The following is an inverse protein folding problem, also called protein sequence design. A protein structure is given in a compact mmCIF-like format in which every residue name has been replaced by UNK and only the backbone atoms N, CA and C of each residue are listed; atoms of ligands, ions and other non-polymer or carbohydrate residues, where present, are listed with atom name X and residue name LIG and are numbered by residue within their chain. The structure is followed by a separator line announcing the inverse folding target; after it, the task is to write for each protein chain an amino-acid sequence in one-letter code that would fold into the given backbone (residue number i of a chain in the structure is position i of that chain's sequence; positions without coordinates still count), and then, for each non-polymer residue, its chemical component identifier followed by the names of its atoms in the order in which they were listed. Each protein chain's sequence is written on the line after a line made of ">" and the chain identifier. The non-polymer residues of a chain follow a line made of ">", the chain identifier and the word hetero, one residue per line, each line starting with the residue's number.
data_IF_719265718661
#
_entry.id   IF_719265718661
#
_cell.length_a   1.000
_cell.length_b   1.000
_cell.length_c   1.000
_cell.angle_alpha   90.00
_cell.angle_beta   90.00
_cell.angle_gamma   90.00
#
_symmetry.space_group_name_H-M   'P 1'
#
loop_
_entity.id
_entity.type
_entity.pdbx_description
1 polymer ?
#
# COMPACT_ATOMS: atom_id res chain seq x y z
N UNK A 1 -13.96 10.05 -18.04
CA UNK A 1 -13.66 8.67 -18.15
C UNK A 1 -14.70 8.26 -19.09
N UNK A 2 -15.95 8.08 -18.14
CA UNK A 2 -17.15 7.61 -18.83
C UNK A 2 -17.86 8.35 -20.40
N UNK A 3 -17.55 9.62 -20.25
CA UNK A 3 -17.84 10.39 -21.40
C UNK A 3 -17.09 10.51 -22.65
N UNK A 4 -15.56 10.16 -22.23
CA UNK A 4 -14.42 10.29 -23.28
C UNK A 4 -14.46 8.70 -24.41
N UNK A 5 -14.57 7.61 -23.23
CA UNK A 5 -15.01 6.66 -23.76
C UNK A 5 -16.51 5.99 -24.53
N UNK A 6 -16.96 6.87 -24.06
CA UNK A 6 -18.51 6.38 -24.66
C UNK A 6 -18.86 5.08 -23.76
N UNK A 7 -18.67 4.92 -22.55
CA UNK A 7 -18.70 3.87 -21.69
C UNK A 7 -20.22 4.44 -20.38
N UNK A 8 -20.93 3.52 -20.36
CA UNK A 8 -22.15 3.59 -19.11
C UNK A 8 -21.00 4.21 -18.17
N UNK A 9 -21.65 4.90 -17.00
CA UNK A 9 -21.48 4.72 -15.70
C UNK A 9 -21.32 4.22 -15.11
N UNK A 10 -22.42 2.85 -15.04
CA UNK A 10 -22.01 1.71 -14.18
C UNK A 10 -21.08 0.80 -14.82
N UNK A 11 -20.88 0.62 -16.06
CA UNK A 11 -19.61 -0.25 -16.13
C UNK A 11 -18.24 0.78 -15.58
N UNK A 12 -18.58 2.32 -15.75
CA UNK A 12 -16.66 2.52 -14.97
C UNK A 12 -16.81 2.36 -13.73
N UNK A 13 -17.96 2.33 -12.86
CA UNK A 13 -18.27 2.05 -11.49
C UNK A 13 -17.66 0.42 -11.37
N UNK A 14 -18.02 -0.31 -12.09
CA UNK A 14 -17.77 -1.29 -11.87
C UNK A 14 -16.67 -2.34 -12.29
N UNK A 15 -15.85 -1.16 -13.18
CA UNK A 15 -14.02 -1.76 -13.41
C UNK A 15 -13.43 -1.25 -12.19
N UNK A 16 -13.91 0.04 -11.26
CA UNK A 16 -13.16 0.47 -10.31
C UNK A 16 -13.84 -0.36 -9.22
N UNK A 17 -14.81 -1.22 -8.86
CA UNK A 17 -14.88 -2.54 -7.83
C UNK A 17 -14.13 -3.11 -8.09
N UNK A 18 -14.18 -3.66 -9.52
CA UNK A 18 -13.39 -4.84 -9.62
C UNK A 18 -11.87 -5.00 -9.19
N UNK A 19 -11.00 -3.85 -9.15
CA UNK A 19 -10.35 -3.60 -8.89
C UNK A 19 -9.76 -3.49 -7.25
N UNK A 20 -11.29 -3.16 -6.40
CA UNK A 20 -11.23 -3.22 -5.10
C UNK A 20 -10.64 -5.16 -4.47
N UNK A 21 -10.47 -5.95 -5.47
CA UNK A 21 -10.24 -7.53 -5.02
C UNK A 21 -9.99 -8.55 -5.87
N UNK A 22 -9.50 -9.39 -5.57
CA UNK A 22 -8.14 -10.31 -6.14
C UNK A 22 -6.89 -9.61 -6.37
N UNK A 23 -6.52 -8.66 -5.94
CA UNK A 23 -5.30 -8.59 -5.65
C UNK A 23 -4.27 -9.51 -4.38
N UNK A 24 -2.92 -10.30 -5.46
CA UNK A 24 -1.92 -10.01 -4.01
C UNK A 24 -0.88 -9.50 -3.71
N UNK A 25 -0.55 -9.35 -2.89
CA UNK A 25 0.82 -7.95 -2.87
C UNK A 25 1.26 -8.63 -1.44
N UNK A 26 2.78 -7.81 -1.77
CA UNK A 26 3.64 -7.72 -0.36
C UNK A 26 3.79 -6.44 -0.37
N UNK A 27 3.53 -6.14 0.65
CA UNK A 27 4.35 -4.78 1.58
C UNK A 27 5.20 -5.00 2.48
N UNK A 28 6.25 -4.09 2.64
CA UNK A 28 7.63 -3.98 3.65
C UNK A 28 7.53 -2.20 4.17
N UNK A 29 7.55 -2.12 5.41
CA UNK A 29 8.10 -1.04 5.96
C UNK A 29 9.44 -1.28 7.11
N UNK A 30 10.27 -0.48 6.76
CA UNK A 30 11.60 -0.98 7.21
C UNK A 30 12.00 0.24 8.11
N UNK A 31 13.10 0.37 8.59
CA UNK A 31 13.92 1.56 9.75
C UNK A 31 15.33 0.78 9.55
N UNK A 32 16.20 1.56 8.90
CA UNK A 32 17.75 1.31 8.87
C UNK A 32 18.05 2.00 10.44
N UNK A 33 19.71 1.58 10.11
CA UNK A 33 20.28 1.69 11.46
C UNK A 33 20.21 3.38 12.14
N UNK A 34 20.29 4.15 11.33
CA UNK A 34 20.08 5.88 11.71
C UNK A 34 18.87 6.10 11.68
N UNK A 35 17.73 5.35 11.66
CA UNK A 35 16.47 5.48 11.75
C UNK A 35 15.65 6.59 10.44
N UNK A 36 15.82 5.93 9.26
CA UNK A 36 14.93 6.47 8.12
C UNK A 36 14.06 5.47 7.79
N UNK A 37 13.16 5.76 7.69
CA UNK A 37 11.79 4.28 7.13
C UNK A 37 12.28 4.40 5.70
N UNK A 38 11.74 3.49 5.37
CA UNK A 38 11.62 2.78 3.67
C UNK A 38 10.64 2.15 3.80
N UNK A 39 9.59 1.88 2.73
CA UNK A 39 8.85 1.79 2.25
C UNK A 39 8.47 1.02 0.53
N UNK A 40 8.87 -0.30 0.57
CA UNK A 40 8.77 -0.82 -0.69
C UNK A 40 7.23 -1.97 -0.60
N UNK A 41 6.91 -2.37 -1.83
CA UNK A 41 5.71 -3.08 -2.23
C UNK A 41 5.54 -3.73 -3.77
N UNK A 42 4.93 -5.13 -3.67
CA UNK A 42 4.28 -5.67 -5.42
C UNK A 42 2.89 -5.44 -4.73
N UNK A 43 1.83 -5.76 -6.28
CA UNK A 43 1.12 -5.51 -6.65
C UNK A 43 0.56 -6.29 -7.76
N UNK A 44 0.24 -7.66 -6.96
CA UNK A 44 0.47 -8.79 -7.97
C UNK A 44 -1.06 -8.94 -8.39
N UNK A 45 -1.19 -8.72 -10.13
CA UNK A 45 -2.94 -9.68 -10.34
C UNK A 45 -2.47 -10.37 -11.22
N UNK A 46 -3.73 -11.38 -11.57
CA UNK A 46 -3.54 -12.24 -12.53
C UNK A 46 -4.33 -11.99 -13.95
N UNK A 47 -4.09 -10.59 -13.95
CA UNK A 47 -4.20 -10.17 -15.52
C UNK A 47 -3.21 -9.42 -15.73
N UNK A 48 -1.87 -9.86 -15.00
CA UNK A 48 -0.86 -8.76 -15.43
C UNK A 48 -0.30 -8.04 -17.01
N UNK A 49 -0.38 -8.71 -17.77
CA UNK A 49 0.03 -8.77 -19.35
C UNK A 49 -1.07 -7.65 -19.58
N UNK A 50 -1.72 -7.12 -19.28
CA UNK A 50 -2.98 -5.95 -19.73
C UNK A 50 -2.38 -4.95 -18.50
N UNK A 51 -2.62 -5.33 -17.32
CA UNK A 51 -2.67 -3.96 -16.15
C UNK A 51 -0.97 -3.77 -16.74
N UNK A 52 0.04 -4.35 -16.74
CA UNK A 52 1.32 -3.99 -17.23
C UNK A 52 1.52 -2.48 -17.47
N UNK A 53 0.39 -2.67 -18.72
CA UNK A 53 0.78 -1.64 -19.71
C UNK A 53 0.03 -0.07 -19.76
N UNK A 54 -1.11 -0.58 -18.65
CA UNK A 54 -1.75 0.22 -18.10
C UNK A 54 -1.50 0.67 -17.02
N UNK A 55 -0.42 1.00 -16.41
CA UNK A 55 0.67 0.64 -15.66
C UNK A 55 0.43 2.13 -15.15
N UNK A 56 0.29 3.56 -14.71
CA UNK A 56 0.95 4.64 -14.48
C UNK A 56 1.53 5.37 -12.67
N UNK A 57 2.70 6.18 -13.12
CA UNK A 57 2.70 6.84 -11.47
C UNK A 57 1.98 8.40 -12.12
N UNK A 58 1.35 8.95 -11.50
CA UNK A 58 0.17 10.11 -11.61
C UNK A 58 0.77 11.17 -10.34
N UNK A 59 1.34 12.28 -10.73
CA UNK A 59 1.47 13.46 -10.04
C UNK A 59 -0.18 14.42 -9.65
N UNK A 60 -0.18 14.67 -8.29
CA UNK A 60 -1.61 14.81 -8.32
C UNK A 60 -1.07 16.51 -7.92
N UNK A 61 -1.95 17.15 -8.54
CA UNK A 61 -1.36 18.91 -8.58
C UNK A 61 -2.13 19.61 -8.15
N UNK A 62 -1.80 20.51 -6.89
CA UNK A 62 -2.91 21.20 -5.99
C UNK A 62 -1.83 22.79 -6.16
N UNK A 63 -2.48 23.45 -6.55
CA UNK A 63 -1.87 24.74 -6.23
C UNK A 63 -0.73 25.23 -7.82
N UNK A 64 -0.87 24.16 -8.71
CA UNK A 64 0.45 24.12 -9.54
C UNK A 64 1.58 23.34 -8.30
N UNK A 65 1.88 22.71 -7.53
CA UNK A 65 2.64 21.78 -6.78
C UNK A 65 2.31 20.49 -6.53
N UNK A 66 2.84 19.56 -6.77
CA UNK A 66 2.79 18.04 -6.02
C UNK A 66 2.08 18.21 -4.45
N UNK A 67 0.90 17.84 -4.50
CA UNK A 67 -0.15 17.64 -3.61
C UNK A 67 0.39 16.10 -2.80
N UNK A 68 0.41 15.05 -4.09
CA UNK A 68 0.67 13.79 -3.72
C UNK A 68 1.29 12.78 -5.21
N UNK A 69 1.47 11.91 -5.23
CA UNK A 69 1.72 11.13 -5.67
C UNK A 69 1.23 10.00 -5.62
N UNK A 70 0.60 8.94 -6.86
CA UNK A 70 0.49 7.32 -6.30
C UNK A 70 0.92 6.84 -7.87
N UNK A 71 1.03 5.05 -7.69
CA UNK A 71 0.91 4.36 -8.96
C UNK A 71 -0.29 4.00 -9.15
N UNK A 72 -1.03 4.07 -10.43
CA UNK A 72 -2.70 3.57 -10.66
C UNK A 72 -2.37 2.63 -11.99
N UNK A 73 -3.39 2.02 -12.62
CA UNK A 73 -4.20 1.86 -14.04
C UNK A 73 -5.00 3.38 -14.74
N UNK A 74 -4.44 2.76 -16.01
CA UNK A 74 -5.51 4.11 -16.90
C UNK A 74 -6.85 3.77 -16.32
N UNK A 75 -7.92 4.55 -15.94
CA UNK A 75 -9.21 4.63 -15.61
C UNK A 75 -9.32 3.69 -14.20
N UNK A 76 -8.79 3.78 -13.79
CA UNK A 76 -8.50 2.98 -12.29
C UNK A 76 -8.72 4.83 -11.50
N UNK A 77 -9.89 5.41 -10.58
CA UNK A 77 -9.65 6.54 -10.29
C UNK A 77 -9.16 6.47 -8.51
N UNK A 78 -9.10 5.44 -7.91
CA UNK A 78 -8.72 4.63 -6.40
C UNK A 78 -6.65 5.17 -6.53
N UNK A 79 -6.64 4.96 -5.43
CA UNK A 79 -4.68 4.29 -5.07
C UNK A 79 -4.55 3.18 -4.34
N UNK A 80 -3.33 1.83 -4.64
CA UNK A 80 -3.04 1.06 -4.27
C UNK A 80 -1.88 1.22 -3.64
N UNK A 81 -1.28 2.25 -3.90
CA UNK A 81 0.11 2.95 -3.92
C UNK A 81 0.04 4.21 -3.82
N UNK A 82 1.10 5.09 -2.71
CA UNK A 82 0.93 6.28 -3.21
C UNK A 82 2.00 6.96 -1.79
N UNK A 83 2.33 8.59 -2.33
CA UNK A 83 3.47 9.00 -1.13
C UNK A 83 3.11 10.30 -0.94
N UNK A 84 2.71 10.76 0.05
CA UNK A 84 2.73 11.98 0.25
C UNK A 84 3.76 12.88 0.48
N UNK A 85 4.52 13.75 -0.38
CA UNK A 85 5.92 14.37 0.09
C UNK A 85 6.21 14.83 1.05
N UNK A 86 7.03 14.46 1.97
CA UNK A 86 7.55 14.54 3.19
C UNK A 86 6.65 14.43 4.48
N UNK A 87 5.71 13.42 4.38
CA UNK A 87 4.74 12.80 5.84
C UNK A 87 4.83 11.98 5.65
N UNK A 88 4.27 11.20 4.39
CA UNK A 88 4.08 9.80 5.15
C UNK A 88 3.88 9.33 3.20
N UNK A 89 3.47 7.69 3.80
CA UNK A 89 3.95 6.81 1.96
C UNK A 89 3.04 5.30 2.65
N UNK A 90 1.67 4.85 1.43
CA UNK A 90 0.74 3.91 1.99
C UNK A 90 0.93 3.00 0.59
N UNK A 91 0.98 2.13 1.21
CA UNK A 91 0.26 1.08 0.38
C UNK A 91 -1.12 0.01 1.25
N UNK A 92 -1.73 -0.74 0.33
CA UNK A 92 -2.57 -1.35 0.60
C UNK A 92 -2.74 -3.15 -0.13
N UNK A 93 -2.98 -3.56 0.86
CA UNK A 93 -2.87 -5.65 0.54
C UNK A 93 -4.84 -5.88 0.63
N UNK A 94 -4.85 -6.60 -0.04
CA UNK A 94 -6.07 -7.09 0.08
C UNK A 94 -6.09 -8.45 1.38
N UNK A 95 -7.43 -7.95 2.24
CA UNK A 95 -7.54 -9.22 3.09
C UNK A 95 -8.50 -10.09 3.07
N UNK A 96 -8.82 -10.73 2.06
CA UNK A 96 -9.86 -11.56 1.75
C UNK A 96 -10.52 -12.27 2.91
N UNK A 97 -11.65 -11.69 3.11
CA UNK A 97 -12.65 -12.03 4.35
C UNK A 97 -13.94 -12.01 3.90
N UNK A 98 -15.10 -12.68 4.15
CA UNK A 98 -16.18 -12.55 3.83
C UNK A 98 -16.62 -12.97 2.10
N UNK A 99 -17.87 -12.45 2.21
CA UNK A 99 -18.50 -13.03 0.63
C UNK A 99 -18.45 -11.56 0.12
N UNK A 100 -18.50 -11.82 -1.51
CA UNK A 100 -18.67 -10.44 -2.33
C UNK A 100 -19.76 -9.66 -2.25
N UNK A 101 -20.72 -10.25 -1.93
CA UNK A 101 -22.76 -9.86 -1.60
C UNK A 101 -22.61 -9.30 -0.35
N UNK A 102 -21.88 -9.05 0.93
CA UNK A 102 -21.10 -8.42 1.77
C UNK A 102 -20.46 -6.81 1.22
N UNK A 103 -19.58 -7.22 0.94
CA UNK A 103 -18.53 -6.22 0.28
C UNK A 103 -20.00 -5.21 -0.92
N UNK A 104 -20.72 -5.77 -1.58
CA UNK A 104 -22.05 -4.78 -2.11
C UNK A 104 -22.72 -4.57 -1.23
N UNK A 105 -23.56 -5.17 -0.72
CA UNK A 105 -24.19 -4.42 -0.08
C UNK A 105 -23.71 -3.13 1.16
N UNK A 106 -22.59 -3.29 1.49
CA UNK A 106 -21.50 -2.27 2.06
C UNK A 106 -21.45 -1.26 1.19
N UNK A 107 -21.18 -1.45 0.01
CA UNK A 107 -20.91 -0.86 -0.87
C UNK A 107 -21.93 0.18 -1.58
N UNK A 108 -23.07 -0.17 -1.71
CA UNK A 108 -24.06 -0.12 -2.10
C UNK A 108 -25.34 0.44 -0.75
N UNK A 109 -25.30 0.12 0.29
CA UNK A 109 -26.52 0.85 1.43
C UNK A 109 -25.80 1.17 2.26
N UNK A 110 -24.72 1.78 2.70
CA UNK A 110 -24.19 2.14 3.70
C UNK A 110 -23.38 3.31 3.61
N UNK A 111 -22.96 3.58 2.13
CA UNK A 111 -22.23 4.64 1.33
C UNK A 111 -20.67 4.72 1.88
N UNK A 112 -20.16 3.45 2.67
CA UNK A 112 -19.05 3.11 2.97
C UNK A 112 -17.59 3.38 1.43
N UNK A 113 -16.84 3.97 2.10
CA UNK A 113 -15.60 3.84 0.86
C UNK A 113 -14.44 2.83 0.41
N UNK A 114 -14.91 2.73 -1.06
CA UNK A 114 -13.48 1.72 -1.52
C UNK A 114 -11.96 2.02 -1.12
N UNK A 115 -11.46 0.33 -0.58
CA UNK A 115 -10.33 1.02 0.04
C UNK A 115 -9.15 2.04 -0.25
N UNK A 116 -8.71 1.32 -1.77
CA UNK A 116 -8.29 2.05 -2.30
C UNK A 116 -8.06 3.63 -2.80
N UNK A 117 -9.55 4.02 -2.40
CA UNK A 117 -10.28 5.76 -2.51
C UNK A 117 -10.03 6.48 -1.38
N UNK A 118 -9.97 5.60 -0.15
CA UNK A 118 -9.74 6.24 1.06
C UNK A 118 -7.94 6.39 1.57
N UNK A 119 -7.35 5.39 0.27
CA UNK A 119 -5.64 5.85 0.44
C UNK A 119 -5.70 7.41 -0.29
N UNK A 120 -6.41 7.82 -1.14
CA UNK A 120 -5.96 8.47 -2.08
C UNK A 120 -6.86 9.79 -1.38
N UNK A 121 -7.91 9.77 -0.84
CA UNK A 121 -8.03 10.40 0.24
C UNK A 121 -7.35 11.01 1.43
N UNK A 122 -6.35 9.94 2.21
CA UNK A 122 -5.66 10.56 2.81
C UNK A 122 -4.18 10.52 2.22
N UNK A 123 -3.73 10.48 1.56
CA UNK A 123 -2.61 11.40 0.63
C UNK A 123 -2.89 12.25 0.58
N UNK A 124 -4.39 12.94 -0.11
CA UNK A 124 -4.41 14.29 -0.38
C UNK A 124 -4.49 15.37 0.87
N UNK A 125 -5.36 14.45 1.84
CA UNK A 125 -6.00 15.37 3.26
C UNK A 125 -5.45 14.91 4.42
N UNK A 126 -4.41 13.76 4.69
CA UNK A 126 -3.91 13.85 5.92
C UNK A 126 -2.49 14.81 6.47
N UNK A 127 -2.37 15.68 7.20
CA UNK A 127 -0.99 16.45 7.71
C UNK A 127 0.36 15.59 7.49
N UNK A 128 -0.15 14.64 8.28
CA UNK A 128 1.09 13.72 9.01
C UNK A 128 1.02 12.46 8.74
N UNK A 129 1.68 11.43 9.52
CA UNK A 129 1.88 10.22 9.31
C UNK A 129 0.84 9.69 10.72
N UNK A 130 0.48 10.33 11.56
CA UNK A 130 -0.60 10.41 12.64
C UNK A 130 -2.16 10.02 12.30
N UNK A 131 -2.28 11.44 11.40
CA UNK A 131 -3.62 11.48 10.88
C UNK A 131 -3.90 10.45 9.97
N UNK A 132 -2.81 10.23 8.88
CA UNK A 132 -2.79 9.11 7.83
C UNK A 132 -3.72 8.20 8.71
N UNK A 133 -2.62 7.34 9.65
CA UNK A 133 -2.76 6.22 10.26
C UNK A 133 -4.21 6.11 11.51
N UNK A 134 -4.75 7.41 11.84
CA UNK A 134 -6.15 7.35 12.47
C UNK A 134 -7.05 7.44 11.40
N UNK A 135 -6.63 8.29 10.25
CA UNK A 135 -7.53 8.33 8.82
C UNK A 135 -8.07 7.10 8.41
N UNK A 136 -6.86 6.11 8.19
CA UNK A 136 -7.07 4.47 7.33
C UNK A 136 -7.55 3.88 8.75
N UNK A 137 -7.35 3.66 10.12
CA UNK A 137 -7.85 2.95 11.31
C UNK A 137 -9.16 3.13 11.25
N UNK A 138 -9.86 4.07 11.35
CA UNK A 138 -11.12 4.83 11.46
C UNK A 138 -12.26 4.43 10.52
N UNK A 139 -11.80 5.38 9.34
CA UNK A 139 -12.92 5.71 8.50
C UNK A 139 -13.55 4.06 8.12
N UNK A 140 -15.02 4.22 7.77
CA UNK A 140 -15.72 2.77 7.60
C UNK A 140 -15.16 2.25 5.64
N UNK A 141 -15.90 1.10 5.69
CA UNK A 141 -14.64 0.73 4.42
C UNK A 141 -15.91 -0.30 3.67
N UNK A 142 -15.90 -0.98 2.79
CA UNK A 142 -17.11 -1.55 1.87
C UNK A 142 -16.08 -3.16 1.98
N UNK A 143 -14.40 -3.42 1.97
CA UNK A 143 -13.72 -4.30 2.66
C UNK A 143 -13.05 -4.29 3.65
N UNK A 144 -12.58 -5.49 3.55
CA UNK A 144 -11.09 -5.81 4.71
C UNK A 144 -9.42 -5.65 3.87
N UNK A 145 -9.03 -4.90 4.63
CA UNK A 145 -7.57 -4.72 3.77
C UNK A 145 -6.35 -4.37 5.00
N UNK A 146 -5.13 -4.82 4.61
CA UNK A 146 -4.41 -4.11 5.36
C UNK A 146 -3.50 -3.00 4.47
N UNK A 147 -3.50 -2.23 5.49
CA UNK A 147 -2.98 -0.76 5.08
C UNK A 147 -1.26 -0.71 5.88
N UNK A 148 -0.68 -0.56 4.94
CA UNK A 148 0.98 -0.55 5.32
C UNK A 148 0.91 1.00 5.06
N UNK A 149 2.03 1.73 6.26
CA UNK A 149 2.23 2.98 6.12
C UNK A 149 3.31 3.43 6.92
N UNK A 150 4.26 4.36 6.16
CA UNK A 150 5.76 4.57 6.58
C UNK A 150 5.21 5.83 6.43
N UNK A 151 6.38 6.64 7.88
CA UNK A 151 6.07 8.33 8.35
C UNK A 151 7.66 8.38 7.73
N UNK A 152 7.97 9.83 8.13
CA UNK A 152 9.16 10.75 8.07
C UNK A 152 10.36 10.20 9.18
N UNK A 153 9.89 9.72 10.68
CA UNK A 153 10.81 10.24 11.74
C UNK A 153 10.95 8.54 12.02
N UNK A 154 11.53 8.22 12.99
CA UNK A 154 12.27 6.56 13.60
C UNK A 154 10.86 6.33 14.29
N UNK A 155 10.91 5.47 13.80
CA UNK A 155 9.24 4.26 14.31
C UNK A 155 8.08 4.20 13.89
N UNK A 156 7.93 5.45 12.88
CA UNK A 156 6.76 5.82 11.94
C UNK A 156 6.61 4.87 10.69
N UNK A 157 6.47 3.32 11.74
CA UNK A 157 6.11 2.68 10.54
C UNK A 157 5.08 1.37 11.16
N UNK A 158 3.86 1.21 10.43
CA UNK A 158 2.92 0.35 10.90
C UNK A 158 2.44 -0.56 9.86
N UNK A 159 1.63 -1.34 10.01
CA UNK A 159 0.78 -2.54 9.34
C UNK A 159 -0.57 -2.32 10.10
N UNK A 160 -1.90 -1.78 9.38
CA UNK A 160 -3.22 -1.71 10.18
C UNK A 160 -3.90 -2.86 9.57
N UNK A 161 -4.01 -3.75 10.28
CA UNK A 161 -5.41 -4.58 9.81
C UNK A 161 -6.75 -4.30 10.24
N UNK A 162 -7.54 -4.48 9.07
CA UNK A 162 -8.68 -3.38 8.42
C UNK A 162 -9.96 -4.87 8.34
N UNK A 163 -10.84 -4.45 9.24
CA UNK A 163 -12.26 -4.48 8.97
C UNK A 163 -13.12 -3.73 8.55
N UNK A 164 -14.24 -4.11 7.81
CA UNK A 164 -15.11 -3.04 7.49
C UNK A 164 -15.35 -1.85 8.77
N UNK A 165 -15.81 -1.95 9.64
CA UNK A 165 -15.83 -1.25 10.78
C UNK A 165 -14.69 -0.66 11.72
N UNK A 166 -13.84 -1.41 11.38
CA UNK A 166 -12.60 -0.47 12.30
C UNK A 166 -10.93 -1.25 11.96
N UNK A 167 -10.63 -1.42 13.19
CA UNK A 167 -8.92 -1.82 13.25
C UNK A 167 -9.30 -3.16 13.96
N UNK A 168 -8.69 -4.39 13.39
CA UNK A 168 -8.77 -5.47 13.87
C UNK A 168 -7.37 -5.96 14.63
N UNK A 169 -6.25 -4.83 14.31
CA UNK A 169 -5.28 -4.99 15.10
C UNK A 169 -4.03 -3.56 14.50
N UNK A 170 -3.37 -2.96 14.89
CA UNK A 170 -2.30 -2.10 14.59
C UNK A 170 -1.02 -2.54 15.07
N UNK A 171 -0.01 -2.58 14.11
CA UNK A 171 1.53 -3.68 14.41
C UNK A 171 2.60 -2.45 14.03
N UNK A 172 3.34 -1.91 14.95
CA UNK A 172 3.93 -0.40 14.65
C UNK A 172 5.12 -1.81 14.41
N UNK A 173 6.44 -0.42 13.73
CA UNK A 173 7.55 -1.21 14.23
C UNK A 173 7.75 -0.98 15.84
N UNK A 174 9.14 -1.83 15.84
CA UNK A 174 9.70 -1.61 17.58
C UNK A 174 10.90 -1.93 17.29
N UNK A 175 11.99 -1.18 16.83
CA UNK A 175 13.48 -1.71 16.71
C UNK A 175 14.25 -1.52 18.40
N UNK A 176 13.48 -0.98 18.86
CA UNK A 176 14.14 -1.50 20.36
C UNK A 176 13.91 -3.13 20.90
N UNK A 177 12.82 -3.83 19.99
CA UNK A 177 13.07 -5.08 20.48
C UNK A 177 13.27 -5.96 19.24
N UNK A 178 13.86 -5.29 18.36
CA UNK A 178 15.02 -5.59 17.44
C UNK A 178 13.60 -5.91 15.78
N UNK A 179 12.36 -5.39 16.06
CA UNK A 179 11.26 -5.47 14.99
C UNK A 179 11.55 -4.22 14.62
N UNK A 180 12.99 -4.12 13.69
CA UNK A 180 13.24 -3.13 12.60
C UNK A 180 12.53 -2.93 10.90
N UNK A 181 11.45 -3.70 10.76
CA UNK A 181 10.71 -3.98 9.78
C UNK A 181 9.84 -4.73 10.21
N UNK A 182 8.25 -4.34 9.08
CA UNK A 182 7.31 -5.15 9.31
C UNK A 182 6.79 -5.61 7.97
N UNK A 183 6.43 -7.10 7.69
CA UNK A 183 6.16 -7.64 6.32
C UNK A 183 4.55 -7.77 6.54
N UNK A 184 3.65 -7.39 5.49
CA UNK A 184 2.49 -7.91 5.30
C UNK A 184 2.30 -8.25 3.39
N UNK A 185 1.46 -9.58 3.46
CA UNK A 185 1.23 -9.75 2.47
C UNK A 185 -0.67 -10.01 1.93
N UNK A 186 -0.78 -11.14 2.68
CA UNK A 186 -2.52 -11.01 2.27
C UNK A 186 -3.44 -12.13 3.29
N UNK A 187 -2.26 -12.36 4.67
CA UNK A 187 -3.04 -13.10 5.77
C UNK A 187 -2.32 -12.36 7.03
N UNK A 188 -3.49 -12.67 8.24
CA UNK A 188 -3.26 -11.67 9.65
C UNK A 188 -1.86 -12.25 10.05
N UNK A 189 -1.02 -11.48 10.74
CA UNK A 189 0.38 -11.74 10.81
C UNK A 189 0.76 -12.71 12.31
N UNK A 190 -0.58 -12.24 12.92
CA UNK A 190 -0.56 -13.63 13.97
C UNK A 190 -1.21 -15.17 14.13
N UNK A 191 -1.07 -15.69 12.51
CA UNK A 191 -1.35 -16.49 11.67
C UNK A 191 -0.41 -16.98 11.36
N UNK A 192 -0.13 -18.11 10.91
CA UNK A 192 1.46 -18.73 10.13
C UNK A 192 0.39 -18.55 8.36
N UNK A 193 1.03 -18.21 7.84
CA UNK A 193 0.81 -18.19 5.79
C UNK A 193 0.58 -19.48 5.62
N UNK A 194 -0.08 -19.41 4.48
CA UNK A 194 -0.90 -20.89 4.23
C UNK A 194 0.57 -21.09 3.75
N UNK A 195 0.47 -22.38 3.37
CA UNK A 195 2.01 -23.41 2.97
C UNK A 195 1.85 -23.14 1.59
N UNK A 196 0.94 -23.19 0.47
CA UNK A 196 0.80 -22.60 -1.18
C UNK A 196 1.14 -21.13 -1.18
N UNK A 197 1.11 -20.71 -0.17
CA UNK A 197 1.20 -18.67 -0.77
C UNK A 197 1.88 -17.99 0.42
N UNK A 198 3.64 -19.06 1.40
CA UNK A 198 4.15 -18.68 1.97
C UNK A 198 5.51 -17.46 1.74
N UNK A 199 4.99 -16.04 0.90
CA UNK A 199 5.42 -14.86 0.34
C UNK A 199 6.21 -14.38 1.75
N UNK A 200 5.37 -14.43 2.91
CA UNK A 200 5.82 -14.01 4.46
C UNK A 200 7.12 -14.33 4.70
N UNK A 201 7.69 -15.48 4.74
CA UNK A 201 8.77 -16.26 5.45
C UNK A 201 9.58 -15.77 4.54
N UNK A 202 9.63 -15.70 3.09
CA UNK A 202 10.71 -15.64 2.25
C UNK A 202 11.02 -14.18 1.89
N UNK A 203 10.65 -12.84 2.31
CA UNK A 203 10.54 -11.68 2.42
C UNK A 203 11.49 -11.50 3.88
N UNK A 204 10.72 -12.17 4.70
CA UNK A 204 11.15 -12.23 6.27
C UNK A 204 12.99 -12.23 6.54
N UNK A 205 12.91 -13.42 5.50
CA UNK A 205 14.50 -14.72 5.18
C UNK A 205 15.44 -13.50 4.57
N UNK A 206 14.73 -12.88 3.70
CA UNK A 206 15.55 -11.58 2.92
C UNK A 206 15.76 -10.77 3.23
N UNK A 207 15.45 -10.07 4.13
CA UNK A 207 15.52 -8.88 5.11
C UNK A 207 16.29 -9.15 6.25
N UNK A 208 16.11 -10.38 6.85
CA UNK A 208 16.99 -10.68 7.99
C UNK A 208 18.29 -11.28 7.78
N UNK A 209 18.80 -11.99 6.23
CA UNK A 209 20.06 -11.96 5.14
C UNK A 209 20.99 -10.31 4.83
N UNK A 210 19.91 -9.48 4.81
CA UNK A 210 19.98 -8.08 4.01
C UNK A 210 20.82 -7.56 5.48
N UNK A 211 20.00 -7.43 6.14
CA UNK A 211 20.40 -6.83 7.79
C UNK A 211 20.38 -4.84 8.04
N UNK A 212 20.14 -4.68 9.32
CA UNK A 212 19.48 -3.66 9.44
C UNK A 212 20.36 -2.20 9.03
N UNK A 213 21.62 -2.41 8.60
CA UNK A 213 22.53 -1.97 8.33
C UNK A 213 22.76 -1.67 7.21
N UNK A 214 22.29 -2.44 6.39
CA UNK A 214 22.35 -2.49 4.38
C UNK A 214 20.95 -2.11 4.00
N UNK A 215 20.09 -1.43 4.67
CA UNK A 215 18.88 -1.35 4.61
C UNK A 215 18.88 0.11 3.89
N UNK A 216 19.00 -0.25 2.35
CA UNK A 216 18.32 1.20 1.52
C UNK A 216 17.26 0.72 0.05
N UNK A 217 17.13 1.51 -0.45
CA UNK A 217 15.66 1.14 -1.29
C UNK A 217 16.61 0.33 -2.30
N UNK A 218 17.78 -0.09 -2.95
CA UNK A 218 18.05 -0.97 -3.92
C UNK A 218 18.20 -2.55 -2.75
N UNK A 219 18.16 -2.53 -1.80
CA UNK A 219 18.13 -3.65 -0.76
C UNK A 219 16.58 -4.13 -0.60
N UNK A 220 15.69 -3.14 -0.74
CA UNK A 220 14.86 -3.58 -0.81
C UNK A 220 13.80 -4.01 -1.90
N UNK A 221 14.40 -3.06 -2.72
CA UNK A 221 13.77 -3.64 -4.00
C UNK A 221 14.24 -5.30 -4.45
N UNK A 222 15.26 -5.63 -3.76
CA UNK A 222 16.23 -7.11 -4.35
C UNK A 222 15.11 -7.58 -3.26
N UNK A 223 14.95 -7.55 -2.50
CA UNK A 223 13.73 -8.53 -1.51
C UNK A 223 12.67 -8.23 -1.80
N UNK A 224 11.69 -7.36 -2.50
CA UNK A 224 11.14 -7.82 -3.27
C UNK A 224 11.04 -8.28 -4.69
N UNK A 225 11.93 -8.66 -5.40
CA UNK A 225 12.32 -9.73 -5.89
C UNK A 225 12.49 -11.26 -5.77
N UNK A 226 12.93 -11.33 -5.08
CA UNK A 226 12.72 -12.63 -3.94
C UNK A 226 11.04 -13.18 -3.88
N UNK A 227 10.12 -12.50 -3.32
CA UNK A 227 9.05 -12.58 -2.93
C UNK A 227 8.35 -12.78 -4.13
N UNK A 228 8.19 -12.18 -5.43
CA UNK A 228 7.32 -13.17 -6.30
C UNK A 228 7.46 -14.16 -7.01
N UNK A 229 8.01 -15.46 -5.89
CA UNK A 229 7.73 -16.40 -5.98
C UNK A 229 6.42 -17.30 -7.02
N UNK A 230 7.10 -17.93 -8.12
CA UNK A 230 6.21 -18.89 -8.38
C UNK A 230 4.85 -18.82 -9.56
N UNK A 231 4.56 -17.78 -9.39
CA UNK A 231 3.36 -17.26 -10.45
C UNK A 231 3.38 -16.26 -11.75
N UNK A 232 4.12 -17.26 -13.10
CA UNK A 232 5.10 -16.43 -14.34
C UNK A 232 3.66 -14.95 -14.93
N UNK A 233 2.68 -14.78 -14.03
CA UNK A 233 1.07 -13.73 -14.78
C UNK A 233 1.35 -12.53 -13.51
N UNK A 234 2.52 -12.73 -12.57
CA UNK A 234 2.15 -11.27 -11.68
C UNK A 234 2.98 -10.12 -11.87
N UNK A 235 2.68 -9.17 -11.49
CA UNK A 235 3.10 -7.55 -11.74
C UNK A 235 3.41 -7.56 -10.70
N UNK A 236 4.80 -7.03 -10.35
CA UNK A 236 5.54 -5.79 -9.09
C UNK A 236 5.64 -4.47 -9.58
N UNK A 237 4.41 -3.35 -8.88
CA UNK A 237 4.97 -1.89 -8.81
C UNK A 237 5.55 -2.12 -7.38
N UNK A 238 6.93 -1.43 -7.65
CA UNK A 238 7.86 -1.11 -7.02
C UNK A 238 7.75 0.72 -6.72
N UNK A 239 7.05 0.87 -5.87
CA UNK A 239 7.02 2.23 -4.99
C UNK A 239 8.31 2.15 -3.72
N UNK A 240 9.36 2.84 -3.78
CA UNK A 240 10.52 2.71 -2.68
C UNK A 240 10.87 4.32 -2.46
N UNK A 241 10.16 4.79 -1.35
CA UNK A 241 10.15 6.08 -0.98
C UNK A 241 11.37 6.37 0.00
N UNK A 242 12.10 7.24 0.00
CA UNK A 242 13.21 7.43 1.08
C UNK A 242 12.54 8.76 1.59
N UNK A 243 11.87 9.28 2.56
CA UNK A 243 11.77 10.66 2.45
C UNK A 243 12.77 11.37 3.07
N UNK A 244 13.48 11.30 2.61
CA UNK A 244 14.96 12.34 2.83
C UNK A 244 14.06 13.64 3.21
N UNK A 245 14.84 14.61 4.42
CA UNK A 245 14.74 15.73 4.90
C UNK A 245 15.93 16.49 3.78
N UNK A 246 15.73 16.82 2.57
CA UNK A 246 16.48 17.30 1.86
C UNK A 246 16.55 18.72 1.90
N UNK A 247 17.02 19.44 3.13
CA UNK A 247 17.50 20.72 3.41
C UNK A 247 18.86 21.36 2.78
N UNK A 248 19.18 21.08 1.34
CA UNK A 248 20.07 21.60 1.34
C UNK A 248 19.83 22.73 0.81
N UNK A 249 19.82 24.29 1.97
CA UNK A 249 19.69 25.38 1.53
C UNK A 249 20.88 25.66 0.87
N UNK A 250 20.96 25.94 -0.76
CA UNK A 250 21.95 26.67 -1.63
C UNK A 250 21.99 27.86 -1.14
N UNK A 251 22.61 28.43 0.47
CA UNK A 251 23.16 29.84 -0.18
C UNK A 251 23.82 30.10 -0.88
N UNK A 252 24.14 30.19 -1.99
CA UNK A 252 24.74 32.04 -2.51
C UNK A 252 24.06 32.48 -3.60
#
# INVERSE_FOLDING_TARGET
>A
MCDFMNLSLADCLLVNLAYESSAFCTSIVAQDSRGHIYHGRNLDYPFGNILRKLTVDVQFLKNGQIAFTGTTFIGYVGLWTGQSPHKFTVSGDERDKGWWWENAIAALFRRHIPVSWLIRATLNESENFEAAVSKLAKTPLIADVYYIVGGTSPREGVVITRSRDGPADIWPLDPLNGAWFRVETNYDHWKPAPKEDDRRTSAIKALNATGQANLSLEALFQVTCVTVSCIPRMFGVLLIVNMKNSVKSSGR
#
